data_IF_536608984615
#
_entry.id   IF_536608984615
#
_cell.length_a   1.000
_cell.length_b   1.000
_cell.length_c   1.000
_cell.angle_alpha   90.00
_cell.angle_beta   90.00
_cell.angle_gamma   90.00
#
_symmetry.space_group_name_H-M   'P 1'
#
loop_
_entity.id
_entity.type
_entity.pdbx_description
1 polymer ?
#
# COMPACT_ATOMS: atom_id res chain seq x y z
N UNK A 1 -9.51 19.24 15.27
CA UNK A 1 -9.52 17.60 15.93
C UNK A 1 -8.16 17.08 15.53
N UNK A 2 -7.83 16.47 16.52
CA UNK A 2 -6.74 15.42 16.53
C UNK A 2 -6.99 13.90 15.71
N UNK A 3 -6.01 13.66 14.73
CA UNK A 3 -6.45 12.45 13.70
C UNK A 3 -5.99 11.30 14.58
N UNK A 4 -6.95 9.95 14.43
CA UNK A 4 -6.49 9.44 15.25
C UNK A 4 -6.51 7.68 14.39
N UNK A 5 -6.09 6.84 14.08
CA UNK A 5 -5.40 5.38 13.50
C UNK A 5 -6.00 4.30 14.32
N UNK A 6 -6.62 3.07 13.76
CA UNK A 6 -6.51 2.07 14.17
C UNK A 6 -5.67 1.29 14.62
N UNK A 7 -4.76 0.96 15.85
CA UNK A 7 -3.78 0.11 15.71
C UNK A 7 -4.52 -1.40 15.76
N UNK A 8 -4.51 -2.19 15.30
CA UNK A 8 -4.67 -3.56 14.91
C UNK A 8 -4.32 -4.64 15.99
N UNK A 9 -3.14 -4.41 16.25
CA UNK A 9 -1.97 -4.73 17.97
C UNK A 9 -2.42 -4.37 19.00
N UNK A 10 -3.07 -3.12 19.10
CA UNK A 10 -3.52 -3.06 20.51
C UNK A 10 -5.43 -2.52 20.38
N UNK A 11 -6.01 -2.95 19.40
CA UNK A 11 -7.07 -2.86 19.39
C UNK A 11 -7.69 -1.32 19.89
N UNK A 12 -6.97 -0.33 19.71
CA UNK A 12 -7.40 1.27 20.00
C UNK A 12 -6.81 2.37 18.73
N UNK A 13 -7.79 3.27 19.02
CA UNK A 13 -7.78 4.68 18.46
C UNK A 13 -6.62 5.19 19.14
N UNK A 14 -5.02 4.98 18.13
CA UNK A 14 -3.99 5.96 18.60
C UNK A 14 -3.36 7.71 17.75
N UNK A 15 -3.41 8.37 18.37
CA UNK A 15 -2.78 9.58 17.73
C UNK A 15 -1.57 9.47 17.05
N UNK A 16 -1.76 9.52 15.21
CA UNK A 16 -0.71 9.82 14.29
C UNK A 16 0.46 10.26 14.94
N UNK A 17 1.56 9.32 14.40
CA UNK A 17 2.74 9.90 15.19
C UNK A 17 3.97 11.15 14.47
N UNK A 18 3.51 10.59 13.23
CA UNK A 18 4.20 11.95 12.16
C UNK A 18 2.99 12.09 11.10
N UNK A 19 2.76 13.43 10.96
CA UNK A 19 2.15 14.03 9.88
C UNK A 19 3.23 13.94 8.33
N UNK A 20 4.21 13.40 8.33
CA UNK A 20 5.05 13.53 7.20
C UNK A 20 6.21 12.51 7.30
N UNK A 21 7.05 12.36 6.64
CA UNK A 21 7.61 11.27 6.14
C UNK A 21 9.09 12.44 6.41
N UNK A 22 10.36 12.09 7.09
CA UNK A 22 11.23 12.93 7.23
C UNK A 22 12.66 12.57 6.78
N UNK A 23 13.00 13.75 5.91
CA UNK A 23 13.98 13.46 4.66
C UNK A 23 13.82 12.52 3.57
N UNK A 24 14.72 12.21 2.21
CA UNK A 24 14.10 11.68 1.23
C UNK A 24 13.79 10.48 1.01
N UNK A 25 12.67 10.10 0.55
CA UNK A 25 12.38 9.04 0.33
C UNK A 25 11.97 8.38 -1.10
N UNK A 26 11.92 7.15 -1.52
CA UNK A 26 11.64 6.65 -2.53
C UNK A 26 9.96 6.15 -2.09
N UNK A 27 8.91 6.62 -3.42
CA UNK A 27 7.43 6.79 -3.42
C UNK A 27 6.90 6.19 -4.46
N UNK A 28 5.53 5.16 -4.19
CA UNK A 28 4.91 5.11 -4.92
C UNK A 28 3.50 5.25 -4.59
N UNK A 29 2.46 5.34 -5.75
CA UNK A 29 1.42 5.24 -5.85
C UNK A 29 0.18 4.09 -5.85
N UNK A 30 -0.41 3.59 -5.31
CA UNK A 30 -1.25 2.56 -5.60
C UNK A 30 -2.60 2.34 -5.62
N UNK A 31 -3.24 1.63 -5.80
CA UNK A 31 -5.04 1.97 -5.31
C UNK A 31 -5.58 3.10 -5.55
N UNK A 32 -5.06 3.41 -6.90
CA UNK A 32 -5.70 5.14 -7.32
C UNK A 32 -5.56 6.57 -5.76
N UNK A 33 -4.44 6.23 -5.55
CA UNK A 33 -3.97 7.12 -4.74
C UNK A 33 -4.44 7.10 -2.78
N UNK A 34 -5.31 5.36 -3.02
CA UNK A 34 -6.40 4.60 -1.53
C UNK A 34 -4.60 4.46 -1.09
N UNK A 35 -3.36 4.27 -2.04
CA UNK A 35 -2.18 3.52 -0.80
C UNK A 35 -0.97 4.39 -1.58
N UNK A 36 -0.23 4.78 -0.58
CA UNK A 36 0.89 5.51 -0.58
C UNK A 36 2.10 4.61 0.15
N UNK A 37 2.88 4.30 -0.72
CA UNK A 37 4.26 3.74 -0.77
C UNK A 37 5.48 4.78 -0.41
N UNK A 38 6.18 4.04 0.40
CA UNK A 38 7.49 4.84 0.93
C UNK A 38 8.96 4.14 1.25
N UNK A 39 9.68 4.08 1.02
CA UNK A 39 11.12 3.76 1.65
C UNK A 39 12.34 4.62 1.85
N UNK A 40 12.65 4.65 2.80
CA UNK A 40 13.96 5.85 3.27
C UNK A 40 14.78 5.56 2.35
N UNK A 41 15.72 7.34 1.47
CA UNK A 41 16.64 7.07 0.72
C UNK A 41 17.38 7.67 1.34
N UNK A 42 18.31 7.74 2.30
CA UNK A 42 19.18 8.23 3.43
C UNK A 42 19.93 7.24 3.76
N UNK A 43 19.24 5.41 3.35
CA UNK A 43 20.28 4.62 3.83
C UNK A 43 20.12 3.62 2.48
N UNK A 44 20.88 2.80 1.95
CA UNK A 44 21.55 2.25 0.69
C UNK A 44 20.42 0.71 1.58
N UNK A 45 20.42 0.06 2.72
CA UNK A 45 19.86 -0.88 3.43
C UNK A 45 18.66 -0.80 3.66
N UNK A 46 17.63 -1.08 3.20
CA UNK A 46 15.72 -0.51 3.31
C UNK A 46 15.53 -1.98 4.19
N UNK A 47 15.25 -1.61 5.13
CA UNK A 47 14.69 -2.91 6.29
C UNK A 47 12.93 -2.69 6.48
N UNK A 48 12.67 -1.22 5.96
CA UNK A 48 11.57 -0.73 6.48
C UNK A 48 10.67 -0.40 5.19
N UNK A 49 9.54 -0.98 4.75
CA UNK A 49 8.39 -0.05 4.50
C UNK A 49 7.82 0.64 4.46
N UNK A 50 7.15 1.73 4.72
CA UNK A 50 6.30 2.69 4.93
C UNK A 50 5.04 2.56 3.95
N UNK A 51 4.15 2.58 4.69
CA UNK A 51 2.64 3.09 3.82
C UNK A 51 1.37 3.65 4.49
N UNK A 52 0.75 4.34 3.73
CA UNK A 52 -0.43 5.14 4.41
C UNK A 52 -1.58 4.92 3.39
N UNK A 53 -2.78 4.92 3.88
CA UNK A 53 -4.38 4.78 3.88
C UNK A 53 -4.88 6.02 3.09
N UNK A 54 -4.71 7.25 4.30
CA UNK A 54 -5.16 8.35 4.40
C UNK A 54 -4.53 9.77 4.08
N UNK A 55 -4.20 9.25 2.33
CA UNK A 55 -3.22 10.09 1.98
C UNK A 55 -1.98 10.89 2.43
N UNK A 56 -1.13 10.00 3.08
CA UNK A 56 0.01 10.38 3.56
C UNK A 56 -0.08 11.30 5.28
N UNK A 57 -1.36 11.17 6.07
CA UNK A 57 -1.43 12.00 7.25
C UNK A 57 -1.12 10.80 7.77
N UNK A 58 -1.15 9.45 8.11
CA UNK A 58 -0.79 8.53 9.35
C UNK A 58 0.40 7.56 8.30
N UNK A 59 1.94 7.41 8.80
CA UNK A 59 2.16 6.39 8.07
C UNK A 59 2.59 5.02 9.41
N UNK A 60 2.42 3.81 8.80
CA UNK A 60 3.11 2.93 9.35
C UNK A 60 3.96 1.80 8.62
N UNK A 61 4.51 0.91 9.11
CA UNK A 61 6.05 0.57 9.36
C UNK A 61 5.69 -1.14 8.93
N UNK A 62 6.25 -1.61 7.43
CA UNK A 62 5.77 -3.05 7.10
C UNK A 62 7.61 -3.25 7.20
N UNK A 63 8.10 -4.18 8.19
CA UNK A 63 9.35 -4.47 8.19
C UNK A 63 9.44 -5.86 7.16
N UNK A 64 10.83 -5.67 6.42
CA UNK A 64 11.49 -6.05 4.61
C UNK A 64 12.38 -7.38 5.17
N UNK A 65 12.36 -7.40 6.61
CA UNK A 65 13.66 -8.29 6.65
C UNK A 65 12.82 -10.09 7.22
N UNK A 66 12.91 -11.18 6.51
CA UNK A 66 12.37 -12.28 6.86
C UNK A 66 13.10 -12.48 8.66
N UNK A 67 11.42 -12.48 9.25
CA UNK A 67 11.56 -12.57 10.74
C UNK A 67 12.30 -14.03 11.05
N UNK A 68 13.11 -14.64 12.00
CA UNK A 68 13.43 -15.83 12.11
C UNK A 68 12.16 -16.35 12.32
N UNK A 69 11.40 -17.12 11.88
CA UNK A 69 10.34 -18.01 12.42
C UNK A 69 11.08 -18.61 13.73
N UNK A 70 9.66 -18.46 14.73
CA UNK A 70 10.15 -18.57 15.93
C UNK A 70 10.09 -20.63 15.61
N UNK A 71 11.58 -20.86 16.32
CA UNK A 71 11.21 -22.40 16.29
C UNK A 71 10.46 -22.48 17.56
N UNK A 72 9.63 -23.28 17.69
CA UNK A 72 8.66 -23.76 18.67
C UNK A 72 9.53 -25.21 19.48
N UNK A 73 10.21 -24.32 20.08
CA UNK A 73 11.13 -25.40 20.82
C UNK A 73 11.21 -24.81 22.33
N UNK A 74 10.40 -24.61 22.97
CA UNK A 74 10.44 -24.12 24.59
C UNK A 74 9.00 -24.03 25.21
N UNK A 75 8.31 -25.65 25.55
CA UNK A 75 7.72 -26.02 25.64
C UNK A 75 7.50 -27.26 26.80
N UNK A 76 8.54 -28.02 27.03
CA UNK A 76 8.79 -28.89 27.46
C UNK A 76 8.41 -28.71 29.16
N UNK A 77 6.87 -29.07 29.98
CA UNK A 77 6.86 -28.68 31.11
C UNK A 77 5.74 -29.88 31.44
N UNK A 78 6.02 -31.32 31.87
CA UNK A 78 5.34 -32.25 33.30
C UNK A 78 4.09 -31.84 33.78
N UNK A 79 2.84 -32.50 33.19
CA UNK A 79 2.13 -32.63 34.29
C UNK A 79 1.46 -34.32 34.20
N UNK A 80 1.58 -34.79 35.58
CA UNK A 80 1.22 -35.73 35.89
C UNK A 80 -0.50 -35.72 36.13
N UNK A 81 -1.29 -36.86 35.74
CA UNK A 81 -2.79 -37.30 35.68
C UNK A 81 -3.31 -38.29 34.83
N UNK A 82 -3.82 -39.21 35.51
CA UNK A 82 -4.63 -40.01 35.15
C UNK A 82 -5.82 -40.63 34.93
N UNK A 83 -6.18 -41.01 33.45
CA UNK A 83 -7.36 -42.55 33.81
C UNK A 83 -7.69 -42.89 32.31
N UNK A 84 -7.55 -44.47 32.16
CA UNK A 84 -8.38 -45.29 31.36
C UNK A 84 -9.25 -45.38 30.05
N UNK A 85 -8.50 -45.22 28.66
CA UNK A 85 -9.36 -46.47 28.32
C UNK A 85 -10.66 -46.52 26.82
N UNK A 86 -11.38 -46.92 26.48
CA UNK A 86 -10.58 -48.40 25.71
C UNK A 86 -10.14 -48.53 23.72
N UNK A 87 -9.46 -49.19 23.55
CA UNK A 87 -8.85 -49.75 21.77
C UNK A 87 -9.47 -50.02 21.02
N UNK A 88 -9.39 -49.79 19.43
CA UNK A 88 -9.79 -50.18 18.74
C UNK A 88 -8.64 -50.36 17.84
N UNK A 89 -8.35 -51.48 16.85
CA UNK A 89 -7.33 -52.19 16.54
C UNK A 89 -6.67 -51.71 15.26
N UNK A 90 -5.89 -51.74 14.45
CA UNK A 90 -4.40 -51.49 13.38
C UNK A 90 -4.32 -52.96 13.31
N UNK A 91 -4.99 -53.80 12.55
CA UNK A 91 -3.65 -54.73 11.48
C UNK A 91 -2.92 -54.51 10.85
N UNK A 92 -1.45 -55.05 11.08
CA UNK A 92 -0.35 -54.99 10.38
C UNK A 92 -0.78 -55.46 9.10
N UNK A 93 0.34 -54.99 7.59
CA UNK A 93 0.37 -55.41 6.18
C UNK A 93 1.81 -55.33 6.07
N UNK A 94 2.35 -56.37 6.27
CA UNK A 94 3.81 -56.36 5.92
C UNK A 94 3.84 -56.63 4.44
N UNK A 95 4.73 -56.09 3.67
CA UNK A 95 5.00 -56.14 1.80
C UNK A 95 6.92 -55.43 2.18
N UNK A 96 7.94 -56.43 1.79
CA UNK A 96 9.20 -55.96 1.55
C UNK A 96 9.61 -55.42 0.09
N UNK A 97 10.38 -54.46 0.63
CA UNK A 97 11.28 -54.17 -0.50
C UNK A 97 12.68 -53.12 0.01
N UNK A 98 13.77 -54.48 0.54
CA UNK A 98 14.70 -53.57 1.14
C UNK A 98 15.88 -52.77 -0.20
N UNK A 99 15.79 -51.28 -0.61
CA UNK A 99 17.27 -51.09 -1.24
C UNK A 99 17.58 -49.70 0.12
N UNK A 100 18.73 -50.35 0.27
CA UNK A 100 19.57 -49.29 1.38
C UNK A 100 20.43 -48.54 0.49
N UNK A 101 20.64 -47.39 0.33
CA UNK A 101 21.29 -46.12 -0.10
C UNK A 101 22.01 -45.11 1.26
N UNK A 102 22.96 -45.19 1.45
CA UNK A 102 23.92 -44.14 1.75
C UNK A 102 23.26 -43.33 2.67
N UNK A 103 24.36 -43.13 4.34
CA UNK A 103 24.40 -41.70 4.81
C UNK A 103 25.18 -40.55 4.09
N UNK A 104 24.18 -40.31 3.28
CA UNK A 104 24.58 -38.59 3.03
C UNK A 104 24.59 -37.57 4.25
N UNK A 105 25.66 -37.26 4.43
CA UNK A 105 25.98 -36.31 5.56
C UNK A 105 24.97 -35.14 5.09
N UNK A 106 24.14 -34.82 5.39
CA UNK A 106 23.54 -33.46 4.70
C UNK A 106 23.87 -32.85 5.04
N UNK A 107 24.52 -31.90 4.18
CA UNK A 107 24.82 -30.47 4.38
C UNK A 107 24.04 -29.72 4.81
N UNK A 108 23.98 -28.83 6.32
CA UNK A 108 23.33 -28.33 6.68
C UNK A 108 22.58 -27.10 5.88
N UNK A 109 21.32 -27.08 6.09
CA UNK A 109 20.61 -26.02 5.35
C UNK A 109 21.53 -24.71 5.02
N UNK A 110 21.68 -24.22 3.85
CA UNK A 110 22.56 -22.48 4.12
C UNK A 110 22.20 -22.14 5.20
N UNK A 111 23.81 -21.60 5.90
CA UNK A 111 23.22 -20.31 7.09
C UNK A 111 22.98 -19.41 6.23
N UNK A 112 21.26 -18.84 6.69
CA UNK A 112 20.69 -17.68 5.89
C UNK A 112 22.08 -16.67 6.13
N UNK A 113 22.96 -16.05 5.75
CA UNK A 113 24.00 -15.57 5.94
C UNK A 113 23.13 -14.24 5.83
N UNK A 114 22.99 -13.38 7.27
CA UNK A 114 22.89 -12.05 7.55
C UNK A 114 23.44 -11.27 6.92
N UNK A 115 23.12 -11.19 5.59
CA UNK A 115 23.53 -10.17 3.99
C UNK A 115 22.46 -9.21 4.28
N UNK A 116 22.92 -7.85 4.33
CA UNK A 116 22.29 -6.51 4.10
C UNK A 116 21.95 -6.66 2.15
N UNK A 117 20.94 -6.08 2.18
CA UNK A 117 20.76 -6.04 0.57
C UNK A 117 20.39 -4.26 0.27
N UNK A 118 21.12 -4.28 -0.63
CA UNK A 118 21.31 -2.82 -0.76
C UNK A 118 20.26 -2.58 -1.94
N UNK A 119 19.06 -1.72 -1.34
CA UNK A 119 18.15 -1.38 -2.29
C UNK A 119 18.54 -0.37 -3.93
N UNK A 120 17.96 -1.16 -4.50
CA UNK A 120 17.79 -0.59 -6.23
C UNK A 120 16.52 0.00 -6.22
N UNK A 121 15.24 -0.31 -6.15
CA UNK A 121 14.01 0.44 -6.46
C UNK A 121 13.07 -0.10 -5.62
N UNK A 122 11.78 0.63 -5.96
CA UNK A 122 10.37 0.36 -5.37
C UNK A 122 9.39 0.16 -6.61
N UNK A 123 9.36 -0.81 -7.05
CA UNK A 123 7.75 -0.64 -8.18
C UNK A 123 6.48 -1.52 -8.25
N UNK A 124 5.43 -0.89 -8.13
CA UNK A 124 3.99 -1.16 -8.31
C UNK A 124 3.57 -1.52 -10.03
N UNK A 125 2.43 -2.28 -10.06
CA UNK A 125 1.82 -2.40 -11.05
C UNK A 125 1.48 -1.29 -12.21
N UNK A 126 1.93 -0.86 -13.08
CA UNK A 126 1.93 0.19 -13.99
C UNK A 126 0.29 0.52 -13.92
N UNK A 127 -0.28 1.18 -13.98
CA UNK A 127 -1.66 2.17 -13.80
C UNK A 127 -2.67 2.60 -12.70
N UNK A 128 -1.44 2.25 -11.55
CA UNK A 128 -1.51 2.90 -10.50
C UNK A 128 -3.15 2.27 -9.65
N UNK A 129 -3.24 1.25 -10.09
CA UNK A 129 -4.12 0.47 -9.49
C UNK A 129 -3.87 -0.54 -8.68
N UNK A 130 -2.39 -1.12 -8.82
CA UNK A 130 -1.81 -2.02 -7.65
C UNK A 130 -1.96 -2.48 -6.46
N UNK A 131 -2.17 -3.31 -5.71
CA UNK A 131 -2.49 -3.57 -4.29
C UNK A 131 -1.45 -4.52 -3.91
N UNK A 132 -0.06 -4.89 -4.73
CA UNK A 132 0.61 -5.55 -4.82
C UNK A 132 1.95 -4.39 -4.84
N UNK A 133 3.14 -4.50 -4.05
CA UNK A 133 4.20 -3.65 -4.08
C UNK A 133 5.60 -4.75 -4.22
N UNK A 134 7.04 -4.15 -4.77
CA UNK A 134 8.28 -5.17 -4.94
C UNK A 134 9.19 -4.18 -4.81
N UNK A 135 10.00 -4.41 -3.68
CA UNK A 135 11.15 -3.32 -3.21
C UNK A 135 11.75 -4.63 -3.77
N UNK A 136 13.01 -3.95 -4.24
CA UNK A 136 14.41 -4.73 -4.92
C UNK A 136 15.45 -4.32 -4.83
N UNK A 137 16.54 -5.22 -4.63
CA UNK A 137 18.01 -5.15 -4.42
C UNK A 137 18.69 -6.14 -4.92
N UNK A 138 20.17 -5.69 -4.65
CA UNK A 138 21.54 -6.92 -4.53
C UNK A 138 21.78 -7.03 -3.41
N UNK A 139 21.91 -8.63 -2.82
CA UNK A 139 23.12 -8.41 -1.19
C UNK A 139 24.42 -8.22 -1.56
N UNK A 140 25.11 -7.61 -0.69
CA UNK A 140 26.16 -7.22 -0.34
C UNK A 140 27.26 -8.64 -0.53
N UNK A 141 27.27 -9.84 -0.08
CA UNK A 141 28.18 -10.75 0.00
C UNK A 141 28.02 -11.64 -1.33
N UNK A 142 26.46 -12.48 -1.55
CA UNK A 142 26.60 -12.89 -2.47
C UNK A 142 25.86 -12.16 -4.01
N UNK A 143 26.61 -11.11 -4.11
CA UNK A 143 25.55 -9.60 -5.27
C UNK A 143 24.35 -10.68 -6.16
N UNK A 144 23.55 -11.42 -5.50
CA UNK A 144 22.39 -11.83 -5.93
C UNK A 144 21.39 -11.20 -6.05
N UNK A 145 20.30 -10.84 -6.97
CA UNK A 145 18.91 -10.03 -6.35
C UNK A 145 18.06 -10.81 -5.58
N UNK A 146 17.49 -9.28 -4.92
CA UNK A 146 16.51 -9.80 -3.70
C UNK A 146 15.29 -9.00 -3.82
N UNK A 147 13.97 -9.98 -3.83
CA UNK A 147 12.84 -9.05 -4.22
C UNK A 147 12.21 -9.50 -2.99
N UNK A 148 11.48 -8.61 -2.19
CA UNK A 148 10.47 -8.33 -0.93
C UNK A 148 9.02 -8.04 -1.84
N UNK A 149 7.97 -9.20 -1.37
CA UNK A 149 6.73 -8.69 -2.11
C UNK A 149 5.80 -8.01 -1.52
N UNK A 150 4.95 -7.14 -0.95
CA UNK A 150 3.89 -7.08 -0.13
C UNK A 150 3.12 -6.73 -0.69
N UNK A 151 1.81 -7.68 -0.55
CA UNK A 151 0.68 -7.81 -0.91
C UNK A 151 -0.49 -7.23 -0.21
N UNK A 152 -0.72 -6.11 -0.38
CA UNK A 152 -2.34 -5.79 0.47
C UNK A 152 -3.12 -5.99 0.36
N UNK A 153 -3.82 -6.83 -0.45
CA UNK A 153 -4.96 -7.57 -1.45
C UNK A 153 -5.03 -8.74 -0.37
N UNK A 154 -4.02 -9.30 0.05
CA UNK A 154 -3.87 -10.36 1.17
C UNK A 154 -3.32 -10.44 2.66
N UNK A 155 -3.33 -9.44 2.91
CA UNK A 155 -2.42 -9.07 4.42
C UNK A 155 -3.10 -8.84 5.43
N UNK A 156 -5.15 -8.98 5.18
CA UNK A 156 -6.02 -8.88 6.05
C UNK A 156 -6.22 -7.46 6.26
N UNK A 157 -5.06 -6.34 6.24
CA UNK A 157 -5.64 -5.21 6.48
C UNK A 157 -7.17 -4.17 5.33
N UNK A 158 -6.54 -4.30 4.58
CA UNK A 158 -8.08 -4.47 3.28
C UNK A 158 -8.42 -5.03 2.89
N UNK A 159 -9.88 -5.41 3.27
CA UNK A 159 -10.79 -6.45 3.49
C UNK A 159 -11.81 -6.43 2.30
N UNK A 160 -12.56 -5.07 1.70
CA UNK A 160 -13.72 -4.65 1.06
C UNK A 160 -13.24 -4.08 -0.03
N UNK A 161 -13.99 -4.24 -0.94
CA UNK A 161 -14.24 -3.19 -2.17
C UNK A 161 -15.14 -1.92 -1.37
N UNK A 162 -14.62 -0.83 -2.25
CA UNK A 162 -15.22 0.68 -2.11
C UNK A 162 -16.49 0.46 -2.60
N UNK A 163 -17.62 0.93 -1.64
CA UNK A 163 -19.02 1.29 -2.15
C UNK A 163 -18.99 2.83 -2.72
N UNK A 164 -19.70 3.13 -2.86
CA UNK A 164 -19.82 4.91 -3.14
C UNK A 164 -20.45 5.90 -1.92
N UNK A 165 -20.96 5.21 -0.68
CA UNK A 165 -20.50 5.35 0.58
C UNK A 165 -18.75 5.52 1.30
N UNK A 166 -17.75 5.17 0.86
CA UNK A 166 -16.63 5.17 0.56
C UNK A 166 -16.05 6.73 0.76
N UNK A 167 -16.74 7.12 -0.55
CA UNK A 167 -16.50 8.63 -1.16
C UNK A 167 -17.33 9.47 -0.73
N UNK A 168 -16.88 10.72 -0.94
CA UNK A 168 -16.68 12.00 -0.77
C UNK A 168 -16.61 13.01 -2.65
N UNK A 169 -17.58 13.81 -2.35
CA UNK A 169 -17.72 14.77 -3.64
C UNK A 169 -16.34 15.78 -2.85
N UNK A 170 -15.87 15.72 -3.88
CA UNK A 170 -14.48 17.14 -3.67
C UNK A 170 -14.33 18.10 -4.98
N UNK A 171 -14.19 19.36 -4.67
CA UNK A 171 -14.43 20.01 -5.72
C UNK A 171 -12.93 21.29 -5.51
N UNK A 172 -12.65 20.61 -6.64
CA UNK A 172 -11.00 20.96 -6.86
C UNK A 172 -11.27 22.26 -7.02
N UNK A 173 -10.30 23.46 -6.74
CA UNK A 173 -9.90 24.76 -6.91
C UNK A 173 -11.26 25.75 -6.30
N UNK A 174 -11.71 25.00 -5.45
CA UNK A 174 -12.72 25.71 -4.49
C UNK A 174 -11.85 26.47 -3.37
N UNK A 175 -12.25 27.71 -3.23
CA UNK A 175 -11.59 28.18 -2.08
C UNK A 175 -12.99 28.60 -0.74
N UNK A 176 -12.33 28.89 0.06
CA UNK A 176 -13.60 29.08 1.06
C UNK A 176 -13.37 30.67 1.44
N UNK A 177 -13.26 31.55 0.66
CA UNK A 177 -13.43 33.12 0.72
C UNK A 177 -14.49 33.39 0.19
N UNK A 178 -15.34 33.11 -0.80
CA UNK A 178 -16.86 33.11 -1.81
C UNK A 178 -17.41 32.00 -2.23
N UNK A 179 -18.16 31.84 -1.52
CA UNK A 179 -19.03 30.64 -2.00
C UNK A 179 -19.59 30.86 -3.43
N UNK A 180 -20.42 32.17 -3.09
CA UNK A 180 -20.89 33.18 -4.37
C UNK A 180 -20.16 33.48 -5.36
N UNK A 181 -18.85 33.27 -5.55
CA UNK A 181 -18.48 33.87 -6.51
C UNK A 181 -18.34 32.70 -7.79
N UNK A 182 -18.53 33.17 -8.52
CA UNK A 182 -18.85 32.79 -10.02
C UNK A 182 -17.48 32.17 -10.63
N UNK A 183 -16.57 32.57 -10.41
CA UNK A 183 -15.04 31.91 -10.54
C UNK A 183 -14.71 30.93 -9.87
N UNK A 184 -15.33 30.87 -8.32
CA UNK A 184 -15.14 29.55 -7.65
C UNK A 184 -14.71 28.35 -8.02
N UNK A 185 -13.77 27.61 -8.16
CA UNK A 185 -13.59 25.85 -9.01
C UNK A 185 -13.49 26.13 -9.70
N UNK A 186 -13.44 27.68 -10.54
CA UNK A 186 -12.97 27.38 -12.35
C UNK A 186 -11.47 27.19 -12.85
N UNK A 187 -10.89 26.27 -13.41
CA UNK A 187 -9.83 26.67 -13.92
C UNK A 187 -9.86 26.17 -15.09
N UNK A 188 -9.20 27.32 -15.54
CA UNK A 188 -9.30 26.85 -17.62
C UNK A 188 -10.24 26.90 -17.81
N UNK A 189 -11.14 27.94 -17.40
CA UNK A 189 -13.03 27.73 -17.95
C UNK A 189 -13.75 26.67 -17.88
N UNK A 190 -12.86 25.45 -16.84
CA UNK A 190 -13.82 24.43 -16.29
C UNK A 190 -14.23 24.24 -15.30
N UNK A 191 -15.14 23.67 -14.25
CA UNK A 191 -15.45 23.71 -13.22
C UNK A 191 -15.66 22.46 -13.36
N UNK A 192 -14.81 21.66 -12.77
CA UNK A 192 -14.96 20.01 -12.19
C UNK A 192 -15.31 19.67 -10.57
N UNK A 193 -15.93 18.25 -10.44
CA UNK A 193 -16.69 17.59 -8.98
C UNK A 193 -16.31 16.36 -9.33
N UNK A 194 -15.24 15.76 -8.54
CA UNK A 194 -14.79 14.66 -8.83
C UNK A 194 -14.90 13.80 -6.93
N UNK A 195 -15.12 12.37 -7.47
CA UNK A 195 -15.41 11.77 -6.40
C UNK A 195 -13.85 11.44 -5.59
N UNK A 196 -13.47 11.20 -4.15
CA UNK A 196 -12.40 11.15 -3.91
C UNK A 196 -12.46 10.63 -2.60
N UNK A 197 -11.73 9.24 -2.49
CA UNK A 197 -11.94 7.99 -1.38
C UNK A 197 -11.76 9.47 -0.10
N UNK A 198 -12.79 8.80 1.20
CA UNK A 198 -12.63 9.58 2.35
C UNK A 198 -11.40 8.72 3.13
N UNK A 199 -11.24 9.88 4.30
CA UNK A 199 -9.79 9.35 4.58
C UNK A 199 -9.75 8.02 5.63
N UNK A 200 -11.08 8.08 6.17
CA UNK A 200 -11.55 7.18 6.87
C UNK A 200 -11.66 5.61 6.18
N UNK A 201 -11.39 5.49 4.86
CA UNK A 201 -12.66 4.35 4.38
C UNK A 201 -11.43 3.66 4.24
N UNK A 202 -10.86 2.47 4.58
CA UNK A 202 -9.87 1.49 4.15
C UNK A 202 -10.67 0.41 3.49
N UNK A 203 -10.68 0.79 1.51
CA UNK A 203 -10.91 -0.38 0.61
C UNK A 203 -10.15 -0.48 -0.45
N UNK A 204 -10.50 -1.38 -1.14
CA UNK A 204 -9.92 -1.90 -2.64
C UNK A 204 -10.89 -0.71 -3.49
N UNK A 205 -10.37 0.34 -4.38
CA UNK A 205 -10.89 0.71 -5.84
C UNK A 205 -11.40 0.34 -6.80
N UNK A 206 -12.59 -0.50 -6.83
CA UNK A 206 -13.08 -1.11 -7.88
C UNK A 206 -12.61 -0.43 -9.16
N UNK A 207 -12.57 -1.39 -10.29
CA UNK A 207 -11.62 -0.89 -11.71
C UNK A 207 -12.74 -0.34 -12.41
N UNK A 208 -14.15 -0.20 -12.02
CA UNK A 208 -15.09 0.23 -12.74
C UNK A 208 -15.69 1.99 -12.17
N UNK A 209 -14.94 2.04 -10.85
CA UNK A 209 -14.90 3.65 -10.43
C UNK A 209 -14.37 4.55 -11.30
N UNK A 210 -15.31 5.53 -11.52
CA UNK A 210 -15.45 6.56 -12.40
C UNK A 210 -15.22 7.84 -11.44
N UNK A 211 -14.04 8.52 -11.46
CA UNK A 211 -13.35 9.56 -10.01
C UNK A 211 -14.05 10.85 -10.64
N UNK A 212 -14.78 11.77 -11.86
CA UNK A 212 -15.24 12.28 -12.69
C UNK A 212 -16.52 12.42 -12.13
N UNK A 213 -17.30 13.17 -11.75
CA UNK A 213 -18.71 13.09 -11.42
C UNK A 213 -19.34 14.30 -12.47
N UNK A 214 -19.04 14.96 -12.87
CA UNK A 214 -19.64 16.22 -13.43
C UNK A 214 -18.05 17.34 -13.94
N UNK A 215 -18.63 18.03 -14.86
CA UNK A 215 -17.66 19.20 -15.43
C UNK A 215 -18.57 20.24 -15.95
N UNK A 216 -18.93 21.78 -15.69
CA UNK A 216 -19.42 22.60 -15.71
C UNK A 216 -18.77 23.80 -16.58
N UNK A 217 -19.04 24.43 -17.60
CA UNK A 217 -18.08 25.24 -18.22
C UNK A 217 -18.22 26.86 -17.72
N UNK A 218 -17.68 27.01 -17.35
CA UNK A 218 -18.19 28.53 -16.82
C UNK A 218 -17.73 29.97 -17.78
N UNK A 219 -18.09 30.80 -17.44
CA UNK A 219 -18.16 32.38 -18.14
C UNK A 219 -16.43 32.63 -18.57
N UNK A 220 -16.23 32.95 -19.45
CA UNK A 220 -14.81 33.38 -20.24
C UNK A 220 -14.79 34.86 -18.99
N UNK A 221 -13.65 35.02 -19.04
CA UNK A 221 -12.96 36.05 -18.16
C UNK A 221 -11.34 36.44 -19.01
N UNK A 222 -11.13 38.14 -18.43
CA UNK A 222 -9.90 38.42 -19.20
C UNK A 222 -8.43 37.59 -18.83
N UNK A 223 -8.86 36.82 -18.12
CA UNK A 223 -7.44 35.75 -17.30
C UNK A 223 -7.33 34.89 -18.53
N UNK A 224 -8.83 34.15 -18.98
CA UNK A 224 -8.74 32.65 -19.82
C UNK A 224 -8.35 32.88 -21.31
N UNK A 225 -7.73 34.71 -21.45
CA UNK A 225 -6.88 34.94 -22.82
C UNK A 225 -5.64 34.96 -22.78
N UNK A 226 -4.47 34.29 -23.50
CA UNK A 226 -3.50 34.58 -24.29
C UNK A 226 -3.16 35.66 -25.19
N UNK A 227 -2.43 36.13 -25.05
CA UNK A 227 -1.94 37.75 -25.76
C UNK A 227 -0.85 36.60 -27.27
N UNK A 228 -1.69 36.05 -28.43
CA UNK A 228 -0.68 36.35 -29.50
C UNK A 228 -0.32 37.38 -30.20
N UNK A 229 0.91 37.33 -30.94
CA UNK A 229 1.34 38.61 -31.34
C UNK A 229 0.85 38.86 -32.68
N UNK A 230 0.34 40.03 -32.62
CA UNK A 230 -0.32 40.32 -34.15
C UNK A 230 -2.24 39.68 -34.16
N UNK A 231 -2.49 40.35 -32.89
CA UNK A 231 -3.94 40.38 -33.04
C UNK A 231 -4.93 39.03 -32.85
N UNK A 232 -5.42 38.47 -31.94
CA UNK A 232 -6.64 38.28 -31.73
C UNK A 232 -6.49 37.53 -30.43
N UNK A 233 -7.53 37.80 -29.20
CA UNK A 233 -7.65 36.74 -27.99
C UNK A 233 -8.57 35.96 -28.20
N UNK A 234 -8.42 34.61 -27.84
CA UNK A 234 -8.59 33.18 -27.92
C UNK A 234 -9.45 32.83 -26.73
N UNK A 235 -10.47 32.35 -26.22
CA UNK A 235 -11.23 31.88 -25.27
C UNK A 235 -10.64 30.22 -25.41
N UNK A 236 -10.01 29.69 -24.61
CA UNK A 236 -9.57 28.21 -24.81
C UNK A 236 -10.89 27.51 -24.93
N UNK A 237 -12.22 27.98 -24.33
CA UNK A 237 -13.09 26.93 -24.17
C UNK A 237 -14.54 27.94 -25.25
N UNK A 238 -14.10 28.18 -25.75
CA UNK A 238 -15.41 29.11 -26.96
C UNK A 238 -16.35 28.09 -27.95
N UNK A 239 -16.87 26.79 -27.13
CA UNK A 239 -17.92 26.34 -28.32
C UNK A 239 -18.62 27.11 -29.02
N UNK A 240 -17.94 27.56 -30.14
CA UNK A 240 -18.65 28.08 -31.20
C UNK A 240 -18.70 27.51 -32.05
N UNK A 241 -20.50 26.73 -32.20
CA UNK A 241 -20.93 26.12 -33.11
C UNK A 241 -21.75 26.62 -33.90
#
# INVERSE_FOLDING_TARGET
>A
MGKYDYDLGDNKFKRCRSPGLDGPHHYQIANRGGLLLAVPADSLWVDILRFSTDGGRCWHNIPLTPSPKPTSEDDAKVHEGANQSPPLQHHSITSPNALTLQNDTFSSPDLVEEESVVFTGLVTEPGGRAMTVAVYGYGTVTQRWRVAVVDFANNGFITKNCTVDDYELWYPHRTDIKEDDPSNGCLLGVRETSYRLKENSLCFSNSEFQSLQSYEVCECTELDYEWYVNWLLKCCFSNSV
#
